data_IF_417014478178
#
_entry.id   IF_417014478178
#
_cell.length_a   1.000
_cell.length_b   1.000
_cell.length_c   1.000
_cell.angle_alpha   90.00
_cell.angle_beta   90.00
_cell.angle_gamma   90.00
#
_symmetry.space_group_name_H-M   'P 1'
#
loop_
_entity.id
_entity.type
_entity.pdbx_description
1 polymer ?
#
# COMPACT_ATOMS: atom_id res chain seq x y z
N UNK A 1 10.79 13.99 -11.57
CA UNK A 1 9.76 12.91 -12.44
C UNK A 1 7.96 13.43 -12.27
N UNK A 2 7.57 12.63 -13.12
CA UNK A 2 5.83 12.38 -13.20
C UNK A 2 5.58 12.33 -11.70
N UNK A 3 4.58 13.32 -10.94
CA UNK A 3 3.82 12.73 -9.84
C UNK A 3 3.15 11.65 -10.64
N UNK A 4 3.05 10.75 -11.15
CA UNK A 4 2.10 9.94 -11.73
C UNK A 4 1.93 8.74 -10.66
N UNK A 5 0.67 8.19 -10.58
CA UNK A 5 0.39 7.02 -9.95
C UNK A 5 1.24 5.55 -10.69
N UNK A 6 2.10 5.02 -10.16
CA UNK A 6 2.18 3.52 -10.41
C UNK A 6 1.92 2.31 -10.19
N UNK A 7 1.23 1.45 -10.93
CA UNK A 7 0.97 0.42 -10.40
C UNK A 7 2.01 -0.74 -9.95
N UNK A 8 1.87 -1.24 -8.65
CA UNK A 8 3.20 -2.39 -7.98
C UNK A 8 2.61 -3.66 -7.88
N UNK A 9 1.24 -3.89 -7.65
CA UNK A 9 0.11 -4.96 -7.84
C UNK A 9 -0.87 -4.80 -8.36
N UNK A 10 -1.02 -5.52 -9.61
CA UNK A 10 -2.47 -5.35 -10.41
C UNK A 10 -3.35 -6.44 -9.60
N UNK A 11 -3.64 -7.44 -9.16
CA UNK A 11 -4.07 -8.35 -8.67
C UNK A 11 -5.19 -7.61 -7.14
N UNK A 12 -4.19 -6.74 -6.61
CA UNK A 12 -5.05 -5.69 -5.32
C UNK A 12 -4.95 -4.32 -5.74
N UNK A 13 -5.12 -4.22 -6.74
CA UNK A 13 -4.95 -2.85 -7.61
C UNK A 13 -4.23 -1.77 -6.91
N UNK A 14 -2.68 -2.29 -6.05
CA UNK A 14 -2.09 -1.69 -5.79
C UNK A 14 -1.54 -0.46 -6.58
N UNK A 15 -1.41 0.70 -5.95
CA UNK A 15 -0.23 1.90 -6.68
C UNK A 15 0.46 2.84 -5.57
N UNK A 16 1.21 3.28 -5.82
CA UNK A 16 2.22 4.14 -5.10
C UNK A 16 2.17 5.50 -5.97
N UNK A 17 2.73 6.66 -5.48
CA UNK A 17 3.17 8.02 -5.79
C UNK A 17 4.12 8.30 -5.34
N UNK A 18 5.48 8.68 -5.45
CA UNK A 18 6.60 9.37 -5.14
C UNK A 18 6.13 11.24 -5.26
N UNK A 19 5.93 11.77 -3.69
CA UNK A 19 5.45 13.14 -3.69
C UNK A 19 6.55 13.43 -3.97
N UNK A 20 6.54 15.01 -4.21
CA UNK A 20 7.47 15.97 -4.28
C UNK A 20 8.67 16.32 -3.18
N UNK A 21 7.47 16.31 -1.71
CA UNK A 21 8.53 15.95 -0.50
C UNK A 21 9.56 14.66 0.02
N UNK A 22 9.10 13.91 -1.19
CA UNK A 22 10.21 12.51 -0.98
C UNK A 22 8.96 11.46 -0.20
N UNK A 23 7.80 11.98 0.23
CA UNK A 23 6.92 10.85 1.16
C UNK A 23 6.51 10.22 -0.47
N UNK A 24 5.64 8.79 0.13
CA UNK A 24 5.34 7.98 -0.59
C UNK A 24 3.41 7.78 -0.32
N UNK A 25 3.03 8.01 -1.42
CA UNK A 25 1.59 8.06 -1.20
C UNK A 25 0.95 6.38 -1.49
N UNK A 26 0.12 5.58 -1.27
CA UNK A 26 -0.15 4.18 -1.96
C UNK A 26 -1.36 3.84 -1.47
N UNK A 27 -2.17 3.12 -1.92
CA UNK A 27 -3.47 2.94 -2.26
C UNK A 27 -3.15 1.78 -2.55
N UNK A 28 -4.26 0.28 -1.94
CA UNK A 28 -5.18 -1.01 -2.48
C UNK A 28 -6.24 -1.43 -2.48
N UNK A 29 -6.49 -2.38 -2.72
CA UNK A 29 -7.56 -2.79 -2.36
C UNK A 29 -7.36 -4.17 -1.40
N UNK A 30 -7.84 -4.08 -0.60
CA UNK A 30 -8.02 -5.02 0.27
C UNK A 30 -9.24 -6.19 0.39
N UNK A 31 -9.10 -7.72 0.25
CA UNK A 31 -9.97 -8.58 0.38
C UNK A 31 -10.25 -9.20 1.89
N UNK A 32 -11.26 -9.11 2.52
CA UNK A 32 -12.10 -9.12 3.74
C UNK A 32 -12.25 -10.74 3.73
N UNK A 33 -11.55 -12.08 3.69
CA UNK A 33 -11.85 -13.23 3.46
C UNK A 33 -12.76 -13.72 4.91
N UNK A 34 -12.61 -13.18 5.84
CA UNK A 34 -13.39 -13.59 7.68
C UNK A 34 -14.74 -13.32 7.19
N UNK A 35 -14.96 -12.04 6.80
CA UNK A 35 -16.58 -11.24 6.32
C UNK A 35 -17.22 -12.01 5.45
N UNK A 36 -17.97 -12.99 5.56
CA UNK A 36 -19.35 -13.37 4.22
C UNK A 36 -20.11 -11.87 5.11
N UNK A 37 -20.17 -10.85 3.64
CA UNK A 37 -20.55 -9.80 3.50
C UNK A 37 -21.56 -9.39 4.51
N UNK A 38 -21.67 -8.61 5.86
CA UNK A 38 -23.08 -8.31 6.33
C UNK A 38 -24.42 -9.03 6.06
N UNK A 39 -25.08 -10.00 6.59
CA UNK A 39 -26.26 -10.40 6.17
C UNK A 39 -27.14 -9.27 5.51
N UNK A 40 -27.34 -8.01 6.07
CA UNK A 40 -27.70 -6.57 4.82
C UNK A 40 -26.62 -6.45 3.83
N UNK A 41 -25.43 -6.95 3.59
CA UNK A 41 -24.46 -6.50 2.22
C UNK A 41 -23.72 -8.06 2.11
N UNK A 42 -24.17 -9.07 0.85
CA UNK A 42 -23.54 -10.33 0.93
C UNK A 42 -22.24 -10.09 0.44
N UNK A 43 -21.79 -9.29 -0.30
CA UNK A 43 -21.30 -8.99 -1.38
C UNK A 43 -19.97 -7.99 -1.14
N UNK A 44 -20.26 -7.23 -0.13
CA UNK A 44 -19.44 -6.36 0.80
C UNK A 44 -18.31 -7.14 1.27
N UNK A 45 -17.46 -7.33 0.49
CA UNK A 45 -16.09 -8.14 0.87
C UNK A 45 -14.67 -7.23 0.36
N UNK A 46 -14.57 -6.10 0.22
CA UNK A 46 -13.60 -5.26 0.12
C UNK A 46 -13.55 -4.14 1.16
N UNK A 47 -12.29 -3.71 0.93
CA UNK A 47 -12.15 -2.06 1.70
C UNK A 47 -10.70 -1.47 1.03
N UNK A 48 -10.83 -0.66 0.78
CA UNK A 48 -9.65 0.12 0.29
C UNK A 48 -8.89 0.82 1.28
N UNK A 49 -7.46 0.29 1.50
CA UNK A 49 -7.06 0.70 2.55
C UNK A 49 -5.29 1.78 1.76
N UNK A 50 -5.55 3.01 2.35
CA UNK A 50 -4.36 4.32 2.39
C UNK A 50 -3.71 4.55 2.93
N UNK A 51 -2.07 5.05 2.45
CA UNK A 51 -1.38 5.47 3.26
C UNK A 51 -0.14 6.40 3.00
N UNK A 52 0.32 7.58 3.71
CA UNK A 52 1.66 8.42 3.28
C UNK A 52 2.53 7.74 4.20
N UNK A 53 3.27 7.31 3.51
CA UNK A 53 4.77 6.88 4.21
C UNK A 53 5.89 8.36 4.12
N UNK A 54 6.79 8.36 5.22
CA UNK A 54 7.80 9.17 5.46
C UNK A 54 8.64 8.32 5.47
N UNK A 55 10.19 7.48 5.06
CA UNK A 55 10.91 6.47 5.35
C UNK A 55 11.65 7.19 6.73
N UNK A 56 12.03 8.90 6.88
CA UNK A 56 12.28 9.49 7.55
C UNK A 56 11.57 9.27 9.05
N UNK A 57 10.68 8.62 8.94
CA UNK A 57 10.14 8.41 10.81
C UNK A 57 10.10 7.05 10.99
N UNK A 58 11.20 6.42 10.50
CA UNK A 58 11.45 4.72 10.63
C UNK A 58 12.62 4.79 10.53
N UNK A 59 13.37 4.29 11.60
CA UNK A 59 14.72 3.88 12.33
C UNK A 59 14.65 2.51 10.82
N UNK A 60 16.46 2.35 11.11
CA UNK A 60 17.40 1.64 10.38
C UNK A 60 16.59 0.23 10.78
N UNK A 61 16.18 0.01 11.97
CA UNK A 61 15.89 -1.54 12.36
C UNK A 61 14.33 -1.69 12.33
N UNK A 62 13.79 -0.56 12.18
CA UNK A 62 12.13 -0.51 11.65
C UNK A 62 11.96 -0.94 10.12
N UNK A 63 12.98 -0.18 9.49
CA UNK A 63 12.75 -0.44 8.25
C UNK A 63 13.19 -2.13 8.01
N UNK A 64 14.46 -2.83 8.46
CA UNK A 64 14.73 -3.76 8.74
C UNK A 64 13.56 -4.87 8.91
N UNK A 65 12.76 -4.80 9.55
CA UNK A 65 12.01 -5.21 10.55
C UNK A 65 11.05 -5.62 9.07
N UNK A 66 10.66 -4.71 9.05
CA UNK A 66 9.40 -4.51 7.52
C UNK A 66 9.61 -5.11 6.53
N UNK A 67 11.00 -5.12 5.81
CA UNK A 67 11.22 -5.55 5.02
C UNK A 67 12.00 -7.97 5.28
N UNK A 68 12.09 -8.01 6.24
CA UNK A 68 12.24 -9.32 7.07
C UNK A 68 11.12 -10.43 6.40
N UNK A 69 10.26 -10.38 5.92
CA UNK A 69 9.18 -11.25 5.14
C UNK A 69 9.49 -11.77 3.90
N UNK A 70 10.31 -10.72 3.25
CA UNK A 70 10.98 -11.01 1.63
C UNK A 70 12.51 -11.04 1.40
N UNK A 71 13.19 -10.38 2.62
CA UNK A 71 14.67 -9.62 2.43
C UNK A 71 15.47 -9.37 3.80
N UNK A 72 16.38 -10.39 3.19
CA UNK A 72 17.12 -11.22 4.45
C UNK A 72 17.79 -9.62 5.15
N UNK A 73 18.09 -8.51 4.48
CA UNK A 73 18.40 -7.39 4.68
C UNK A 73 18.41 -5.72 4.14
N UNK A 74 18.85 -4.75 4.98
CA UNK A 74 18.84 -3.57 3.42
C UNK A 74 20.07 -3.50 2.88
N UNK A 75 20.96 -4.12 3.12
CA UNK A 75 22.36 -3.95 2.62
C UNK A 75 22.28 -5.09 1.31
N UNK A 76 21.32 -6.26 1.56
CA UNK A 76 20.53 -7.37 0.27
C UNK A 76 19.93 -6.64 -0.48
N UNK A 77 18.56 -6.20 0.06
CA UNK A 77 17.18 -5.19 -1.19
C UNK A 77 18.42 -3.96 -1.52
N UNK A 78 19.28 -3.40 -1.25
CA UNK A 78 20.18 -2.33 -2.06
C UNK A 78 21.66 -3.02 -3.18
N UNK A 79 21.54 -4.03 -2.72
CA UNK A 79 22.33 -4.45 -3.87
C UNK A 79 21.89 -5.21 -5.01
N UNK A 80 20.37 -5.41 -4.99
CA UNK A 80 19.52 -5.77 -6.11
C UNK A 80 18.60 -4.89 -6.74
N UNK A 81 18.34 -3.49 -5.35
CA UNK A 81 17.60 -2.67 -6.07
C UNK A 81 17.96 -1.65 -5.60
N UNK A 82 19.04 -0.96 -6.02
CA UNK A 82 19.53 0.39 -5.99
C UNK A 82 18.35 1.43 -5.66
N UNK A 83 18.34 1.68 -7.01
CA UNK A 83 17.22 2.73 -7.39
C UNK A 83 15.99 2.71 -7.14
N UNK A 84 15.45 1.59 -6.74
CA UNK A 84 14.08 1.54 -6.52
C UNK A 84 13.75 0.73 -4.68
N UNK A 85 14.94 0.65 -3.48
CA UNK A 85 15.11 0.12 -2.25
C UNK A 85 14.19 1.30 -1.87
N UNK A 86 14.27 2.52 -1.60
CA UNK A 86 13.14 3.07 -0.72
C UNK A 86 11.57 3.19 -1.04
N UNK A 87 11.26 2.80 -2.73
CA UNK A 87 10.22 2.62 -2.61
C UNK A 87 9.82 0.85 -2.19
N UNK A 88 10.64 0.31 -2.27
CA UNK A 88 10.63 -1.19 -1.77
C UNK A 88 9.90 -1.59 -0.53
N UNK A 89 10.69 -0.57 0.40
CA UNK A 89 11.26 -0.38 1.42
C UNK A 89 9.97 0.51 2.14
N UNK A 90 9.50 0.81 1.52
CA UNK A 90 7.71 1.71 1.81
C UNK A 90 6.44 1.18 1.55
N UNK A 91 6.94 0.16 0.43
CA UNK A 91 5.92 -0.92 0.23
C UNK A 91 5.68 -1.67 1.05
N UNK A 92 6.61 -2.53 1.52
CA UNK A 92 7.42 -3.41 3.01
C UNK A 92 6.14 -3.01 4.06
N UNK A 93 6.68 -1.55 4.44
CA UNK A 93 6.25 -0.98 5.58
C UNK A 93 4.60 -0.75 5.53
N UNK A 94 3.89 -0.39 3.90
CA UNK A 94 2.26 -0.50 3.70
C UNK A 94 1.84 -1.78 3.98
N UNK A 95 2.35 -2.52 3.42
CA UNK A 95 1.59 -4.16 3.40
C UNK A 95 1.43 -4.56 5.22
N UNK A 96 2.47 -4.37 5.92
CA UNK A 96 2.54 -4.50 7.30
C UNK A 96 1.37 -3.44 8.16
N UNK A 97 1.22 -2.90 7.08
CA UNK A 97 0.17 -1.86 8.16
C UNK A 97 -1.33 -2.22 8.81
N UNK A 98 -1.47 -3.27 9.56
CA UNK A 98 -2.18 -3.85 10.45
C UNK A 98 -3.24 -3.36 11.47
N UNK A 99 -2.22 -3.17 12.12
CA UNK A 99 -2.65 -2.13 13.22
C UNK A 99 -3.43 -1.20 13.72
N UNK A 100 -3.63 -0.34 12.46
CA UNK A 100 -4.66 1.10 12.05
C UNK A 100 -3.96 2.16 11.97
N UNK A 101 -2.63 2.06 11.90
CA UNK A 101 -1.91 3.05 11.29
C UNK A 101 -2.34 3.61 10.20
N UNK A 102 -2.77 3.15 8.92
CA UNK A 102 -3.70 3.00 7.78
C UNK A 102 -4.96 3.64 7.75
N UNK A 103 -5.55 4.42 6.65
CA UNK A 103 -6.85 4.91 6.83
C UNK A 103 -7.46 3.55 5.76
N UNK A 104 -8.53 3.33 6.07
CA UNK A 104 -9.93 2.35 5.31
C UNK A 104 -10.67 2.78 4.97
N UNK A 105 -11.44 2.41 4.13
CA UNK A 105 -12.96 2.81 3.84
C UNK A 105 -14.04 2.49 4.18
N UNK A 106 -15.12 2.66 4.27
CA UNK A 106 -16.56 1.25 4.43
C UNK A 106 -15.98 0.26 3.80
N UNK A 107 -16.47 -1.08 3.77
CA UNK A 107 -16.97 -1.96 3.14
C UNK A 107 -17.26 -1.80 2.00
N UNK A 108 -17.15 -2.33 0.97
CA UNK A 108 -17.69 -2.46 -0.23
C UNK A 108 -17.97 -3.73 -1.00
N UNK A 109 -18.34 -3.25 -2.23
CA UNK A 109 -18.40 -4.58 -3.27
C UNK A 109 -17.24 -4.16 -4.14
N UNK A 110 -16.42 -5.23 -4.91
CA UNK A 110 -15.01 -5.14 -5.69
C UNK A 110 -15.53 -4.01 -6.70
N UNK A 111 -16.11 -3.98 -7.46
CA UNK A 111 -16.26 -2.69 -8.27
C UNK A 111 -16.24 -1.23 -7.86
N UNK A 112 -16.81 -1.39 -7.00
CA UNK A 112 -16.97 -0.11 -6.18
C UNK A 112 -15.36 0.05 -5.33
N UNK A 113 -15.07 -0.86 -4.84
CA UNK A 113 -13.34 -0.42 -4.92
C UNK A 113 -12.26 -0.21 -5.80
N UNK A 114 -12.40 -1.28 -7.18
CA UNK A 114 -11.93 -0.48 -8.40
C UNK A 114 -12.14 0.97 -8.59
N UNK A 115 -13.28 1.36 -8.59
CA UNK A 115 -13.86 2.63 -9.19
C UNK A 115 -13.57 3.48 -8.25
N UNK A 116 -13.45 3.03 -6.80
CA UNK A 116 -12.77 4.13 -5.83
C UNK A 116 -11.43 4.41 -6.27
N UNK A 117 -10.40 3.79 -6.40
CA UNK A 117 -9.29 3.97 -6.40
C UNK A 117 -8.94 4.35 -7.76
N UNK A 118 -9.49 4.27 -9.31
CA UNK A 118 -9.69 4.35 -10.53
C UNK A 118 -9.87 6.31 -10.34
N UNK A 119 -10.71 6.57 -9.72
CA UNK A 119 -10.87 8.11 -8.85
C UNK A 119 -9.98 8.96 -8.32
N UNK A 120 -9.63 7.87 -7.35
CA UNK A 120 -8.43 8.28 -6.59
C UNK A 120 -6.92 9.19 -7.10
N UNK A 121 -6.53 8.03 -7.65
CA UNK A 121 -5.46 8.01 -8.91
C UNK A 121 -5.35 9.48 -9.79
N UNK A 122 -6.84 9.53 -10.39
CA UNK A 122 -7.29 10.34 -11.31
C UNK A 122 -7.25 11.78 -11.33
N UNK A 123 -7.88 11.50 -9.23
CA UNK A 123 -7.96 13.13 -8.72
C UNK A 123 -6.77 13.88 -7.68
N UNK A 124 -5.53 13.06 -7.30
CA UNK A 124 -4.50 13.54 -6.96
C UNK A 124 -3.12 13.59 -7.54
#
# INVERSE_FOLDING_TARGET
MREDWVCTDSDSSQYFKLNSDGTYSFIEKVWLDICKGDPGYPDKVYTVKTALIDLNDYSKEEKECNISGYYDSLEALNEFYTDSSDQIIAECIFEEMTDGSASTTEMMIEKEADEYIQRYISEM
#
